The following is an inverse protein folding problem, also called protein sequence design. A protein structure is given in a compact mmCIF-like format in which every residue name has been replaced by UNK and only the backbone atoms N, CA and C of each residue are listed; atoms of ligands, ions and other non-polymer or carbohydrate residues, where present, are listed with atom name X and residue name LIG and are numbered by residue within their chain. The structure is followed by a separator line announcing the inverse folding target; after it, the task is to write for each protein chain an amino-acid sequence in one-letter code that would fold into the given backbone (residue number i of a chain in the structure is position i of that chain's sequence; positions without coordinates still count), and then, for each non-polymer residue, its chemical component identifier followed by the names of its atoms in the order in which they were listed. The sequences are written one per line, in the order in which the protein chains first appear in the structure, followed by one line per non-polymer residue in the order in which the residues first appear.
data_IF_000704168246
#
_entry.id   IF_000704168246
#
_cell.length_a   1.000
_cell.length_b   1.000
_cell.length_c   1.000
_cell.angle_alpha   90.00
_cell.angle_beta   90.00
_cell.angle_gamma   90.00
#
_symmetry.space_group_name_H-M   'P 1'
#
loop_
_entity.id
_entity.type
_entity.pdbx_description
1 polymer ?
#
# COMPACT_ATOMS: atom_id res chain seq x y z
N UNK A 1 -2.72 -6.25 19.37
CA UNK A 1 -2.20 -5.67 18.45
C UNK A 1 -2.48 -5.00 17.50
N UNK A 2 -2.23 -3.67 17.21
CA UNK A 2 -2.92 -2.98 16.35
C UNK A 2 -2.81 -2.95 14.64
N UNK A 3 -4.18 -2.25 14.52
CA UNK A 3 -4.11 -2.98 12.64
C UNK A 3 -2.65 -2.68 11.80
N UNK A 4 -1.80 -1.85 12.61
CA UNK A 4 -0.56 -1.36 11.83
C UNK A 4 0.12 -2.54 11.73
N UNK A 5 0.83 -3.18 13.22
CA UNK A 5 0.84 -4.29 13.57
C UNK A 5 1.05 -5.70 12.85
N UNK A 6 -0.88 -6.06 12.35
CA UNK A 6 -1.15 -6.58 11.46
C UNK A 6 -0.95 -6.82 10.26
N UNK A 7 -1.13 -5.65 9.74
CA UNK A 7 -0.62 -5.13 8.14
C UNK A 7 0.74 -5.59 8.11
N UNK A 8 1.77 -4.94 8.98
CA UNK A 8 3.44 -5.42 8.94
C UNK A 8 3.24 -6.40 8.78
N UNK A 9 2.83 -7.67 10.22
CA UNK A 9 2.86 -9.05 10.17
C UNK A 9 2.71 -9.69 9.24
N UNK A 10 1.53 -9.35 8.07
CA UNK A 10 1.20 -10.30 7.15
C UNK A 10 2.00 -9.98 5.82
N UNK A 11 2.83 -8.91 6.01
CA UNK A 11 3.77 -8.40 4.67
C UNK A 11 4.84 -9.59 5.14
N UNK A 12 5.34 -9.71 6.20
CA UNK A 12 6.72 -10.48 6.50
C UNK A 12 6.07 -12.09 6.05
N UNK A 13 4.79 -12.46 6.91
CA UNK A 13 4.94 -13.98 6.52
C UNK A 13 4.45 -14.30 5.08
N UNK A 14 3.60 -13.63 4.64
CA UNK A 14 3.02 -13.46 3.09
C UNK A 14 3.86 -12.85 1.74
N UNK A 15 4.67 -11.82 2.16
CA UNK A 15 5.28 -11.32 1.33
C UNK A 15 4.74 -9.67 1.36
N UNK A 16 4.08 -9.46 0.97
CA UNK A 16 2.95 -8.54 0.97
C UNK A 16 2.45 -7.56 2.34
N UNK A 17 3.37 -6.08 2.10
CA UNK A 17 3.04 -5.38 3.33
C UNK A 17 1.04 -4.52 3.22
N UNK A 18 0.28 -4.95 4.31
CA UNK A 18 -0.69 -4.12 4.15
C UNK A 18 -0.83 -3.05 5.21
N UNK A 19 -1.68 -2.20 4.43
CA UNK A 19 -1.30 -0.79 5.17
C UNK A 19 -3.02 -0.54 6.54
N UNK A 20 -2.81 -0.26 7.27
CA UNK A 20 -3.72 0.34 8.82
C UNK A 20 -4.56 0.36 7.91
N UNK A 21 -5.11 1.16 6.77
CA UNK A 21 -6.05 1.77 6.24
C UNK A 21 -6.52 0.18 5.59
N UNK A 22 -5.77 -0.81 4.84
CA UNK A 22 -6.54 -1.62 4.36
C UNK A 22 -7.30 -2.71 5.48
N UNK A 23 -6.61 -2.90 6.52
CA UNK A 23 -6.88 -3.76 7.36
C UNK A 23 -8.29 -3.27 8.79
N UNK A 24 -8.36 -1.77 8.73
CA UNK A 24 -9.88 -0.86 9.28
C UNK A 24 -10.40 -1.53 7.88
N UNK A 25 -10.69 -1.48 6.82
CA UNK A 25 -11.53 -1.56 5.84
C UNK A 25 -12.22 -2.62 5.71
N UNK A 26 -11.24 -4.08 5.57
CA UNK A 26 -11.55 -5.23 5.81
C UNK A 26 -12.32 -5.44 7.29
N UNK A 27 -12.18 -5.00 8.45
CA UNK A 27 -12.74 -4.99 10.04
C UNK A 27 -14.25 -4.46 9.36
N UNK A 28 -14.19 -3.28 8.85
CA UNK A 28 -16.12 -2.51 8.82
C UNK A 28 -16.37 -3.17 7.54
N UNK A 29 -15.84 -3.85 6.33
CA UNK A 29 -16.39 -4.78 6.09
C UNK A 29 -16.83 -3.51 4.65
N UNK A 30 -15.55 -3.34 4.03
CA UNK A 30 -15.69 -1.57 3.27
C UNK A 30 -14.72 -2.24 2.21
N UNK A 31 -14.62 -3.67 1.98
CA UNK A 31 -13.76 -3.66 0.02
C UNK A 31 -15.12 -4.27 -0.12
N UNK A 32 -14.20 -4.40 -2.01
CA UNK A 32 -15.10 -5.10 -2.61
C UNK A 32 -15.05 -6.83 -2.45
N UNK A 33 -16.50 -7.56 -2.38
CA UNK A 33 -16.21 -9.37 -2.14
C UNK A 33 -15.33 -10.08 -2.19
N UNK A 34 -14.08 -9.42 -3.57
CA UNK A 34 -13.42 -10.66 -4.57
C UNK A 34 -12.08 -9.90 -3.27
N UNK A 35 -11.76 -8.82 -2.79
CA UNK A 35 -10.70 -8.31 -1.83
C UNK A 35 -10.99 -9.03 -0.74
N UNK A 36 -12.13 -9.07 0.32
CA UNK A 36 -12.24 -9.37 1.09
C UNK A 36 -12.14 -11.16 1.14
N UNK A 37 -12.14 -11.73 0.15
CA UNK A 37 -12.18 -13.35 0.02
C UNK A 37 -10.72 -13.56 -0.10
N UNK A 38 -9.87 -12.68 -0.76
CA UNK A 38 -8.20 -12.75 -1.05
C UNK A 38 -7.60 -12.26 -0.05
N UNK A 39 -8.42 -11.61 1.30
CA UNK A 39 -7.78 -11.30 2.72
C UNK A 39 -8.48 -12.23 3.47
N UNK A 40 -9.48 -12.87 3.46
CA UNK A 40 -9.98 -13.50 4.92
C UNK A 40 -8.59 -14.63 4.87
N UNK A 41 -8.31 -15.30 3.92
CA UNK A 41 -7.20 -16.86 4.51
C UNK A 41 -6.21 -16.02 5.04
N UNK A 42 -5.46 -15.26 4.62
CA UNK A 42 -4.09 -14.69 5.45
C UNK A 42 -4.52 -14.19 6.56
N UNK A 43 -5.55 -13.46 6.94
CA UNK A 43 -5.76 -13.31 8.19
C UNK A 43 -6.24 -13.62 9.10
N UNK A 44 -6.94 -15.04 8.74
CA UNK A 44 -7.23 -16.21 9.51
C UNK A 44 -6.15 -17.13 10.00
N UNK A 45 -5.50 -17.36 9.12
CA UNK A 45 -3.92 -18.19 9.56
C UNK A 45 -2.48 -17.41 10.41
N UNK A 46 -2.79 -15.90 10.12
CA UNK A 46 -2.19 -14.94 10.88
C UNK A 46 -2.59 -14.82 12.72
N UNK A 47 -4.47 -14.88 12.50
CA UNK A 47 -4.88 -14.97 13.44
C UNK A 47 -4.39 -16.42 15.07
N UNK A 48 -4.60 -17.18 13.72
CA UNK A 48 -3.82 -19.06 14.18
C UNK A 48 -2.76 -18.91 14.74
N UNK A 49 -2.09 -18.29 13.82
CA UNK A 49 -0.53 -18.11 14.39
C UNK A 49 -0.01 -17.17 15.68
N UNK A 50 -0.89 -16.37 15.90
CA UNK A 50 -0.81 -15.06 16.84
C UNK A 50 -0.99 -16.32 18.48
N UNK A 51 -2.29 -16.88 17.71
CA UNK A 51 -3.19 -17.44 19.15
C UNK A 51 -2.35 -18.55 20.03
N UNK A 52 -1.54 -19.16 19.06
CA UNK A 52 -0.62 -20.45 19.55
C UNK A 52 0.81 -20.07 19.69
N UNK A 53 1.19 -18.72 19.54
CA UNK A 53 2.42 -19.10 20.48
C UNK A 53 2.51 -17.49 21.44
N UNK A 54 2.00 -17.71 22.10
CA UNK A 54 1.59 -17.16 23.07
C UNK A 54 2.33 -15.98 23.87
N UNK A 55 2.11 -15.15 22.90
CA UNK A 55 2.76 -13.80 22.96
C UNK A 55 3.74 -13.82 21.63
N UNK A 56 3.65 -13.01 20.96
CA UNK A 56 4.73 -12.77 19.75
C UNK A 56 5.93 -11.58 20.11
N UNK A 57 5.70 -11.52 21.48
CA UNK A 57 6.24 -10.08 21.39
C UNK A 57 7.88 -10.09 20.49
N UNK A 58 8.78 -10.85 21.22
CA UNK A 58 10.39 -10.92 20.51
C UNK A 58 10.66 -11.34 18.78
N UNK A 59 9.47 -12.06 18.19
CA UNK A 59 9.52 -11.97 16.63
C UNK A 59 9.55 -10.94 16.58
N UNK A 60 8.09 -9.76 16.34
CA UNK A 60 7.78 -8.92 15.89
C UNK A 60 8.95 -7.85 15.79
N UNK A 61 9.46 -7.94 16.77
CA UNK A 61 10.79 -6.88 16.48
C UNK A 61 11.82 -7.57 15.68
N UNK A 62 12.20 -8.59 15.36
CA UNK A 62 12.92 -9.49 14.21
C UNK A 62 12.37 -9.15 13.10
N UNK A 63 11.01 -8.83 12.85
CA UNK A 63 10.02 -9.21 11.47
C UNK A 63 9.86 -7.38 11.09
N UNK A 64 10.15 -6.58 12.03
CA UNK A 64 10.49 -5.53 11.20
C UNK A 64 11.18 -4.98 10.83
N UNK A 65 12.53 -5.58 11.02
CA UNK A 65 13.84 -5.41 9.89
C UNK A 65 13.97 -6.12 8.97
N UNK A 66 12.89 -7.15 8.81
CA UNK A 66 12.82 -7.58 7.15
C UNK A 66 12.26 -6.78 6.36
N UNK A 67 12.76 -5.56 5.85
CA UNK A 67 12.21 -4.47 5.17
C UNK A 67 11.90 -4.86 3.58
N UNK A 68 10.51 -5.36 3.20
CA UNK A 68 9.98 -5.71 2.31
C UNK A 68 9.60 -4.59 2.16
N UNK A 69 9.78 -3.29 1.17
CA UNK A 69 9.40 -1.73 0.86
C UNK A 69 8.04 -2.27 0.00
N UNK A 70 7.03 -1.87 0.89
CA UNK A 70 5.67 -1.79 -0.29
C UNK A 70 6.10 -0.58 -1.27
N UNK A 71 5.38 -0.49 -2.30
CA UNK A 71 5.57 0.36 -3.07
C UNK A 71 4.80 1.98 -2.71
N UNK A 72 5.85 3.15 -2.10
CA UNK A 72 5.57 4.14 -1.27
C UNK A 72 4.53 4.91 -2.46
N UNK A 73 3.51 5.51 -1.89
CA UNK A 73 2.95 6.24 -2.90
C UNK A 73 3.66 7.79 -2.62
N UNK A 74 3.46 8.03 -3.68
CA UNK A 74 3.97 9.41 -4.17
C UNK A 74 3.14 10.66 -4.14
N UNK A 75 3.91 11.38 -3.03
CA UNK A 75 2.76 12.61 -2.81
C UNK A 75 3.14 13.68 -3.96
N UNK A 76 2.07 13.99 -4.73
CA UNK A 76 2.44 15.17 -5.65
C UNK A 76 1.91 16.32 -4.92
N UNK A 77 2.68 17.62 -4.91
CA UNK A 77 2.75 18.39 -4.38
C UNK A 77 1.25 19.78 -5.26
N UNK A 78 0.92 20.31 -4.50
CA UNK A 78 -0.38 21.08 -4.98
C UNK A 78 -0.05 21.84 -6.22
N UNK A 79 1.02 22.83 -6.47
CA UNK A 79 1.44 23.08 -7.68
C UNK A 79 1.98 22.12 -9.21
N UNK A 80 2.36 21.00 -8.59
CA UNK A 80 2.54 20.03 -9.45
C UNK A 80 1.02 19.07 -10.22
N UNK A 81 -0.05 19.22 -8.94
CA UNK A 81 -1.15 18.83 -9.25
C UNK A 81 -2.10 20.09 -10.16
N UNK A 82 -1.53 21.13 -9.68
CA UNK A 82 -2.77 21.94 -10.93
C UNK A 82 -1.64 22.20 -12.27
N UNK A 83 -0.61 21.75 -12.44
CA UNK A 83 0.05 21.91 -13.84
C UNK A 83 -0.13 20.74 -14.64
N UNK A 84 -0.14 19.47 -14.25
CA UNK A 84 -0.92 18.11 -14.38
C UNK A 84 -2.78 18.38 -14.73
N UNK A 85 -3.48 19.15 -14.17
CA UNK A 85 -4.49 18.96 -14.12
C UNK A 85 -4.83 20.05 -15.76
N UNK A 86 -4.24 21.15 -15.32
CA UNK A 86 -3.91 21.97 -16.85
C UNK A 86 -3.99 21.71 -18.28
N UNK A 87 -2.56 20.43 -17.67
CA UNK A 87 -2.41 19.71 -19.39
C UNK A 87 -3.69 18.97 -19.56
N UNK A 88 -4.15 18.22 -18.68
CA UNK A 88 -5.03 16.89 -18.93
C UNK A 88 -6.25 17.68 -19.32
N UNK A 89 -6.76 19.18 -19.31
CA UNK A 89 -7.81 19.49 -20.13
C UNK A 89 -7.56 20.39 -21.49
N UNK A 90 -6.26 20.52 -21.98
CA UNK A 90 -5.87 20.70 -23.35
C UNK A 90 -5.97 19.14 -23.78
N UNK A 91 -4.91 18.36 -23.29
CA UNK A 91 -5.14 17.06 -24.02
C UNK A 91 -5.20 16.15 -22.90
N UNK A 92 -6.70 15.51 -22.98
CA UNK A 92 -6.64 14.09 -22.53
C UNK A 92 -5.89 12.92 -22.29
N UNK A 93 -5.82 12.69 -23.51
CA UNK A 93 -4.82 11.84 -24.20
C UNK A 93 -3.75 12.07 -24.59
N UNK A 94 -2.57 12.49 -23.87
CA UNK A 94 -1.38 12.70 -24.49
C UNK A 94 -0.68 11.19 -24.75
N UNK A 95 0.41 11.73 -26.04
CA UNK A 95 1.09 10.75 -26.83
C UNK A 95 2.39 10.34 -25.58
N UNK A 96 3.30 9.39 -25.84
CA UNK A 96 3.98 8.51 -24.83
C UNK A 96 5.27 9.60 -24.62
N UNK A 97 5.58 10.43 -25.80
CA UNK A 97 6.07 11.84 -26.10
C UNK A 97 6.04 12.99 -25.23
N UNK A 98 5.04 13.24 -25.53
CA UNK A 98 4.20 14.54 -24.60
C UNK A 98 4.29 14.08 -22.72
N UNK A 99 3.71 12.94 -22.64
CA UNK A 99 4.25 12.39 -21.22
C UNK A 99 5.85 12.59 -20.75
N UNK A 100 6.66 11.94 -21.28
CA UNK A 100 7.76 12.08 -21.00
C UNK A 100 8.33 13.56 -21.26
N UNK A 101 8.09 14.77 -21.80
CA UNK A 101 7.98 15.98 -22.01
C UNK A 101 7.47 16.71 -20.54
N UNK A 102 6.48 16.22 -20.48
CA UNK A 102 5.73 17.15 -19.00
C UNK A 102 6.41 16.60 -17.92
N UNK A 103 6.76 15.19 -17.83
CA UNK A 103 7.72 14.68 -16.74
C UNK A 103 8.87 15.40 -16.19
N UNK A 104 9.45 15.46 -17.59
CA UNK A 104 10.94 16.00 -17.04
C UNK A 104 10.46 17.82 -16.86
N UNK A 105 9.26 18.67 -17.54
CA UNK A 105 9.30 19.69 -17.27
C UNK A 105 9.24 19.83 -15.73
N UNK A 106 8.00 19.01 -15.28
CA UNK A 106 8.01 19.25 -13.40
C UNK A 106 8.77 18.25 -12.88
N UNK A 107 9.83 18.01 -12.96
CA UNK A 107 10.87 17.13 -12.76
C UNK A 107 10.51 15.89 -11.61
N UNK A 108 9.00 14.89 -12.53
CA UNK A 108 8.78 13.77 -11.85
C UNK A 108 9.27 12.19 -12.05
N UNK A 109 10.08 11.72 -11.11
CA UNK A 109 10.47 10.56 -11.76
C UNK A 109 9.72 9.66 -12.10
N UNK A 110 9.83 8.71 -13.34
CA UNK A 110 8.92 7.79 -13.74
C UNK A 110 9.38 6.33 -12.69
N UNK A 111 9.07 6.31 -11.74
CA UNK A 111 9.08 4.63 -10.94
C UNK A 111 8.60 3.22 -11.88
#
# INVERSE_FOLDING_TARGET
FTQADVGLALGTLYGNVFSQTTICRFEALQLSFKNMCKLKPLLTKWLDEAENNNGYPSALDKIASQGRKRKKRTSIEVSIKNALEHNFHIQPKPSAHEISALANSLQLEKE
#
